data_IF_808172378826
#
_entry.id   IF_808172378826
#
_cell.length_a   1.000
_cell.length_b   1.000
_cell.length_c   1.000
_cell.angle_alpha   90.00
_cell.angle_beta   90.00
_cell.angle_gamma   90.00
#
_symmetry.space_group_name_H-M   'P 1'
#
loop_
_entity.id
_entity.type
_entity.pdbx_description
1 polymer ?
#
# COMPACT_ATOMS: atom_id res chain seq x y z
N UNK A 1 -7.64 24.16 16.95
CA UNK A 1 -7.12 23.18 16.10
C UNK A 1 -8.30 23.04 14.66
N UNK A 2 -7.85 23.62 13.40
CA UNK A 2 -8.90 23.77 12.35
C UNK A 2 -8.95 22.23 12.02
N UNK A 3 -10.23 21.70 11.79
CA UNK A 3 -9.92 20.80 11.29
C UNK A 3 -10.75 20.76 9.98
N UNK A 4 -10.05 20.48 8.40
CA UNK A 4 -11.00 20.50 7.77
C UNK A 4 -10.41 19.02 6.81
N UNK A 5 -11.57 18.77 5.26
CA UNK A 5 -11.36 17.75 4.15
C UNK A 5 -11.34 18.20 3.29
N UNK A 6 -11.14 17.17 2.08
CA UNK A 6 -10.37 17.68 1.04
C UNK A 6 -11.53 18.36 0.39
N UNK A 7 -12.93 18.58 0.66
CA UNK A 7 -14.29 19.66 0.42
C UNK A 7 -13.67 20.66 0.69
N UNK A 8 -12.78 21.24 1.73
CA UNK A 8 -12.75 22.54 2.46
C UNK A 8 -11.05 22.95 1.70
N UNK A 9 -10.54 21.90 0.80
CA UNK A 9 -9.61 22.74 0.38
C UNK A 9 -9.63 22.76 -1.00
N UNK A 10 -8.64 23.97 -1.53
CA UNK A 10 -8.05 24.29 -2.94
C UNK A 10 -6.90 24.12 -3.08
N UNK A 11 -6.17 23.87 -4.08
CA UNK A 11 -4.87 23.95 -5.05
C UNK A 11 -4.96 25.25 -4.87
N UNK A 12 -3.78 25.65 -4.24
CA UNK A 12 -3.01 27.02 -4.78
C UNK A 12 -2.75 27.29 -6.41
N UNK A 13 -2.93 28.12 -7.54
CA UNK A 13 -2.21 28.20 -8.31
C UNK A 13 -1.07 28.76 -8.62
N UNK A 14 -0.16 28.18 -9.14
CA UNK A 14 1.38 28.82 -9.41
C UNK A 14 1.64 29.19 -10.68
N UNK A 15 2.82 29.90 -10.93
CA UNK A 15 3.02 30.34 -12.48
C UNK A 15 3.10 29.10 -12.97
N UNK A 16 2.81 28.70 -14.24
CA UNK A 16 2.57 27.64 -14.74
C UNK A 16 4.48 28.09 -16.36
N UNK A 17 4.92 26.84 -16.65
CA UNK A 17 5.98 26.65 -16.99
C UNK A 17 6.34 25.79 -17.83
N UNK A 18 4.87 25.27 -18.34
CA UNK A 18 4.59 24.58 -19.78
C UNK A 18 3.42 24.97 -20.72
N UNK A 19 4.05 24.76 -21.66
CA UNK A 19 3.15 25.24 -23.09
C UNK A 19 1.70 24.10 -23.14
N UNK A 20 1.98 22.92 -22.76
CA UNK A 20 0.74 21.89 -22.63
C UNK A 20 0.76 21.04 -21.33
N UNK A 21 -0.50 21.02 -21.42
CA UNK A 21 -0.44 19.30 -20.18
C UNK A 21 0.22 18.27 -20.25
N UNK A 22 0.62 17.63 -21.93
CA UNK A 22 0.96 16.70 -22.42
C UNK A 22 2.67 16.87 -21.69
N UNK A 23 3.41 18.00 -21.37
CA UNK A 23 5.10 18.19 -21.23
C UNK A 23 4.77 17.56 -19.92
N UNK A 24 3.77 17.78 -19.17
CA UNK A 24 4.04 17.08 -17.69
C UNK A 24 4.01 16.00 -17.46
N UNK A 25 4.88 15.47 -16.12
CA UNK A 25 5.34 14.21 -15.62
C UNK A 25 4.84 13.88 -14.56
N UNK A 26 3.82 13.25 -14.58
CA UNK A 26 3.52 12.77 -13.58
C UNK A 26 3.64 11.48 -12.81
N UNK A 27 4.42 10.45 -13.47
CA UNK A 27 5.34 9.55 -12.96
C UNK A 27 5.60 9.79 -11.54
N UNK A 28 5.20 8.30 -10.47
CA UNK A 28 6.19 8.54 -8.99
C UNK A 28 7.22 7.17 -8.83
N UNK A 29 8.30 7.38 -8.13
CA UNK A 29 8.81 6.50 -7.56
C UNK A 29 8.67 6.00 -6.39
N UNK A 30 8.31 4.79 -6.53
CA UNK A 30 8.00 4.05 -5.09
C UNK A 30 8.41 2.58 -4.86
N UNK A 31 9.82 2.24 -3.89
CA UNK A 31 9.96 0.81 -3.93
C UNK A 31 10.63 0.33 -4.98
N UNK A 32 11.49 1.41 -5.50
CA UNK A 32 12.21 1.42 -6.97
C UNK A 32 11.35 1.10 -7.87
N UNK A 33 10.51 1.29 -8.16
CA UNK A 33 9.54 1.06 -9.31
C UNK A 33 9.09 2.45 -9.43
N UNK A 34 8.86 2.64 -11.45
CA UNK A 34 8.36 4.04 -11.70
C UNK A 34 6.83 3.47 -11.64
N UNK A 35 6.10 4.57 -11.04
CA UNK A 35 4.63 4.38 -11.50
C UNK A 35 4.23 5.09 -12.42
N UNK A 36 2.72 4.96 -13.18
CA UNK A 36 2.33 6.31 -14.37
C UNK A 36 1.89 7.48 -13.12
N UNK A 37 1.22 7.36 -12.22
CA UNK A 37 0.23 8.72 -11.61
C UNK A 37 0.65 8.55 -10.19
N UNK A 38 0.31 9.38 -9.26
CA UNK A 38 0.63 8.87 -7.81
C UNK A 38 -0.42 8.91 -6.83
N UNK A 39 -1.86 8.34 -7.74
CA UNK A 39 -3.03 7.43 -7.17
C UNK A 39 -3.18 6.07 -7.02
N UNK A 40 -3.28 5.86 -6.31
CA UNK A 40 -4.01 4.56 -5.82
C UNK A 40 -5.24 4.10 -5.49
N UNK A 41 -6.11 3.38 -6.03
CA UNK A 41 -6.91 2.94 -5.40
C UNK A 41 -7.86 2.01 -4.45
N UNK A 42 -8.35 2.75 -3.85
CA UNK A 42 -8.43 2.22 -2.28
C UNK A 42 -8.48 0.37 -2.11
N UNK A 43 -7.80 -0.12 -1.23
CA UNK A 43 -7.80 -1.65 -1.25
C UNK A 43 -8.47 -2.26 -0.60
N UNK A 44 -9.89 -1.58 -1.36
CA UNK A 44 -11.52 -2.39 -0.87
C UNK A 44 -12.30 -3.24 -1.55
N UNK A 45 -12.47 -4.29 -0.89
CA UNK A 45 -13.23 -5.49 -2.08
C UNK A 45 -14.53 -5.01 -2.92
N UNK A 46 -14.90 -3.64 -2.56
CA UNK A 46 -15.52 -3.00 -3.46
C UNK A 46 -15.17 -1.93 -4.48
N UNK A 47 -13.69 -1.68 -4.60
CA UNK A 47 -13.21 -0.85 -5.09
C UNK A 47 -12.19 -2.10 -6.49
N UNK A 48 -11.29 -2.72 -5.81
CA UNK A 48 -10.63 -3.54 -6.83
C UNK A 48 -10.65 -4.83 -6.52
N UNK A 49 -10.33 -5.74 -7.47
CA UNK A 49 -10.64 -6.88 -7.34
C UNK A 49 -9.28 -7.67 -8.08
N UNK A 50 -8.82 -9.04 -8.30
CA UNK A 50 -7.74 -9.40 -9.05
C UNK A 50 -7.88 -8.97 -10.18
N UNK A 51 -9.07 -8.72 -11.23
CA UNK A 51 -8.96 -8.65 -12.60
C UNK A 51 -8.48 -6.87 -12.46
N UNK A 52 -8.82 -6.11 -11.96
CA UNK A 52 -8.45 -4.47 -11.68
C UNK A 52 -7.12 -4.49 -11.63
N UNK A 53 -6.59 -5.41 -10.49
CA UNK A 53 -5.29 -5.20 -9.94
C UNK A 53 -3.97 -5.60 -10.95
N UNK A 54 -4.66 -7.11 -12.29
CA UNK A 54 -3.56 -7.77 -12.80
C UNK A 54 -3.28 -6.32 -13.85
N UNK A 55 -4.82 -5.93 -14.31
CA UNK A 55 -4.74 -4.89 -15.30
C UNK A 55 -3.95 -3.24 -14.87
N UNK A 56 -3.89 -2.68 -13.48
CA UNK A 56 -3.54 -2.03 -13.08
C UNK A 56 -1.86 -2.50 -13.11
N UNK A 57 -1.26 -3.50 -12.73
CA UNK A 57 -0.03 -3.95 -12.76
C UNK A 57 0.96 -4.15 -14.20
N UNK A 58 -0.44 -4.49 -15.13
CA UNK A 58 0.40 -4.76 -16.55
C UNK A 58 0.36 -2.98 -17.24
N UNK A 59 -0.14 -2.56 -16.82
CA UNK A 59 -0.61 -0.87 -17.31
C UNK A 59 0.94 0.09 -16.36
N UNK A 60 1.31 -0.14 -15.47
CA UNK A 60 2.08 0.49 -14.74
C UNK A 60 1.58 1.29 -13.34
N UNK A 61 0.46 0.99 -13.31
CA UNK A 61 -0.24 1.67 -12.19
C UNK A 61 0.07 0.93 -10.83
N UNK A 62 0.02 1.87 -9.66
CA UNK A 62 0.70 1.37 -8.07
C UNK A 62 -1.15 0.76 -7.93
N UNK A 63 -0.77 -0.20 -7.11
CA UNK A 63 -2.49 -0.88 -6.20
C UNK A 63 -2.03 -1.36 -5.15
N UNK A 64 -2.78 -1.86 -4.40
CA UNK A 64 -3.14 -2.72 -3.23
C UNK A 64 -3.95 -3.92 -3.40
N UNK A 65 -3.94 -5.03 -3.48
CA UNK A 65 -4.72 -5.74 -3.34
C UNK A 65 -5.04 -5.83 -1.60
N UNK A 66 -7.11 -5.78 -2.41
CA UNK A 66 -7.51 -5.97 -0.64
C UNK A 66 -7.14 -7.40 0.03
N UNK A 67 -7.46 -7.59 1.64
CA UNK A 67 -7.27 -8.74 2.18
C UNK A 67 -8.49 -9.60 2.56
N UNK A 68 -9.66 -9.02 2.23
CA UNK A 68 -11.16 -9.65 2.71
C UNK A 68 -11.41 -11.03 1.63
N UNK A 69 -11.49 -12.22 2.24
CA UNK A 69 -12.42 -13.42 1.65
C UNK A 69 -11.49 -13.76 0.12
N UNK A 70 -10.03 -13.28 0.16
CA UNK A 70 -9.27 -13.41 -0.24
C UNK A 70 -8.19 -14.38 -0.24
N UNK A 71 -7.26 -15.76 -1.00
CA UNK A 71 -5.99 -15.85 -0.96
C UNK A 71 -5.07 -15.60 -1.33
N UNK A 72 -4.78 -14.50 -0.58
CA UNK A 72 -3.07 -13.90 -0.62
C UNK A 72 -2.02 -15.19 -1.32
N UNK A 73 -1.76 -15.92 -0.86
CA UNK A 73 -0.53 -16.11 -1.30
C UNK A 73 -1.04 -17.16 -2.79
N UNK A 74 -2.27 -17.40 -3.24
CA UNK A 74 -2.61 -17.93 -4.49
C UNK A 74 -2.71 -16.60 -5.56
N UNK A 75 -2.85 -15.06 -4.98
CA UNK A 75 -3.03 -14.47 -5.45
C UNK A 75 -1.53 -13.74 -5.62
N UNK A 76 -0.31 -13.48 -5.33
CA UNK A 76 0.81 -13.73 -5.10
C UNK A 76 1.70 -14.29 -6.58
N UNK A 77 1.16 -16.15 -6.59
CA UNK A 77 1.60 -17.04 -7.23
C UNK A 77 0.76 -16.57 -8.86
N UNK A 78 -0.22 -16.08 -9.08
CA UNK A 78 -0.90 -16.00 -10.37
C UNK A 78 -0.23 -14.58 -10.40
N UNK A 79 0.38 -13.77 -10.20
CA UNK A 79 1.01 -12.40 -10.50
C UNK A 79 2.43 -12.83 -10.98
N UNK A 80 3.24 -13.66 -10.21
CA UNK A 80 4.23 -14.33 -10.22
C UNK A 80 3.89 -15.23 -12.14
N UNK A 81 3.17 -15.91 -12.07
CA UNK A 81 2.99 -16.34 -13.33
C UNK A 81 2.72 -15.42 -14.44
N UNK A 82 2.62 -13.91 -14.78
CA UNK A 82 2.05 -13.18 -15.31
C UNK A 82 3.62 -12.53 -15.11
N UNK A 83 4.52 -13.18 -14.50
CA UNK A 83 5.39 -11.71 -14.42
C UNK A 83 5.59 -10.29 -14.50
N UNK A 84 4.25 -10.08 -13.57
CA UNK A 84 4.01 -8.96 -13.11
C UNK A 84 3.97 -8.96 -11.70
N UNK A 85 4.51 -7.73 -10.90
CA UNK A 85 4.61 -7.53 -9.45
C UNK A 85 3.61 -7.36 -8.63
N UNK A 86 3.30 -7.95 -7.47
CA UNK A 86 2.65 -8.54 -6.76
C UNK A 86 2.16 -7.36 -5.60
N UNK A 87 1.14 -6.20 -5.37
CA UNK A 87 0.65 -5.79 -3.68
C UNK A 87 -0.03 -6.28 -3.29
N UNK A 88 -0.05 -6.66 -2.28
CA UNK A 88 -0.88 -6.82 -1.81
C UNK A 88 -1.12 -6.72 0.20
N UNK A 89 -2.52 -7.04 0.75
CA UNK A 89 -2.45 -6.08 2.18
C UNK A 89 -2.56 -7.60 3.24
N UNK A 90 -2.16 -6.83 4.38
CA UNK A 90 -2.28 -8.07 5.11
C UNK A 90 -3.03 -7.10 6.67
N UNK A 91 -3.50 -8.35 7.86
CA UNK A 91 -3.82 -7.55 8.97
C UNK A 91 -2.77 -8.07 9.48
N UNK A 92 -2.71 -8.35 10.88
CA UNK A 92 -1.84 -8.53 12.34
C UNK A 92 -2.24 -10.39 13.11
N UNK A 93 -2.89 -10.47 12.55
CA UNK A 93 -3.29 -11.65 13.34
C UNK A 93 -3.08 -13.14 12.57
N UNK A 94 -3.15 -13.98 13.39
CA UNK A 94 -2.58 -15.18 13.49
C UNK A 94 -2.88 -16.13 12.01
N UNK A 95 -3.78 -15.65 10.95
CA UNK A 95 -3.41 -15.97 9.39
C UNK A 95 -2.93 -15.26 8.21
N UNK A 96 -2.58 -14.35 8.90
CA UNK A 96 -1.76 -13.40 8.18
C UNK A 96 -0.29 -14.05 8.62
N UNK A 97 -0.05 -13.75 9.72
CA UNK A 97 1.85 -14.81 9.90
C UNK A 97 1.72 -16.01 9.08
N UNK A 98 0.68 -16.73 8.82
CA UNK A 98 1.12 -18.28 7.97
C UNK A 98 0.74 -17.71 6.92
N UNK A 99 0.28 -16.85 6.05
CA UNK A 99 -0.20 -16.86 4.69
C UNK A 99 1.62 -15.91 4.76
N UNK A 100 2.02 -15.26 5.54
CA UNK A 100 3.63 -14.75 5.09
C UNK A 100 4.49 -16.13 5.20
N UNK A 101 4.28 -16.99 6.16
CA UNK A 101 5.39 -18.54 6.47
C UNK A 101 4.90 -19.63 5.09
N UNK A 102 3.78 -19.77 4.29
CA UNK A 102 3.50 -20.34 3.64
C UNK A 102 4.23 -19.44 2.04
N UNK A 103 4.13 -18.41 1.96
CA UNK A 103 4.58 -17.38 0.99
C UNK A 103 6.25 -17.72 0.95
N UNK A 104 7.11 -17.79 2.03
CA UNK A 104 8.37 -18.19 2.54
C UNK A 104 8.82 -19.23 2.04
N UNK A 105 8.13 -20.39 2.22
CA UNK A 105 7.98 -21.50 2.11
C UNK A 105 8.02 -21.94 0.80
N UNK A 106 7.23 -21.27 -0.20
CA UNK A 106 6.81 -21.92 -1.51
C UNK A 106 7.99 -20.86 -2.03
N UNK A 107 8.84 -19.76 -1.90
CA UNK A 107 10.12 -19.01 -2.23
C UNK A 107 9.29 -17.69 -2.80
N UNK A 108 7.81 -17.74 -2.61
CA UNK A 108 7.27 -16.10 -3.22
C UNK A 108 7.29 -14.87 -2.09
N UNK A 109 7.89 -13.96 -3.16
CA UNK A 109 8.29 -12.40 -2.55
C UNK A 109 7.32 -11.51 -2.77
N UNK A 110 5.88 -10.82 -2.60
CA UNK A 110 5.37 -9.64 -3.07
C UNK A 110 6.37 -8.58 -2.64
N UNK A 111 6.43 -8.00 -4.08
CA UNK A 111 7.33 -6.15 -3.93
C UNK A 111 6.56 -5.70 -3.09
N UNK A 112 5.42 -5.59 -3.05
CA UNK A 112 4.68 -4.57 -1.86
C UNK A 112 3.64 -5.59 -0.98
N UNK A 113 3.93 -5.30 0.26
CA UNK A 113 3.00 -5.83 1.19
C UNK A 113 2.40 -4.05 2.10
N UNK A 114 1.37 -4.25 2.55
CA UNK A 114 0.48 -3.37 2.86
C UNK A 114 0.09 -4.17 4.19
N UNK A 115 0.67 -3.42 5.23
CA UNK A 115 0.32 -3.43 6.69
C UNK A 115 -1.21 -2.85 6.89
N UNK A 116 -2.72 -3.39 7.02
CA UNK A 116 -3.87 -2.72 6.46
C UNK A 116 -4.34 -2.52 7.88
N UNK A 117 -4.62 -1.72 8.68
CA UNK A 117 -5.16 -1.74 9.83
C UNK A 117 -5.98 -0.06 10.56
N UNK A 118 -7.17 -0.09 10.76
CA UNK A 118 -8.43 0.69 11.22
C UNK A 118 -7.38 1.87 12.38
N UNK A 119 -6.36 1.21 13.05
CA UNK A 119 -5.40 1.53 13.86
C UNK A 119 -4.07 1.58 14.03
N UNK A 120 -3.16 1.56 12.89
CA UNK A 120 -2.07 1.58 12.84
C UNK A 120 -1.04 1.64 13.47
N UNK A 121 -1.41 2.71 14.39
CA UNK A 121 -0.20 3.42 15.57
C UNK A 121 -0.52 1.78 16.97
N UNK A 122 0.20 0.89 16.74
CA UNK A 122 -0.13 -0.35 17.12
C UNK A 122 0.84 -1.37 17.64
N UNK A 123 1.18 -2.29 18.90
CA UNK A 123 2.09 -3.16 19.01
C UNK A 123 2.03 -4.55 17.58
N UNK A 124 0.41 -4.61 17.48
CA UNK A 124 0.51 -5.79 16.78
C UNK A 124 0.97 -5.29 15.36
N UNK A 125 0.69 -4.30 14.68
CA UNK A 125 1.70 -3.81 13.23
C UNK A 125 3.22 -3.59 13.64
N UNK A 126 3.74 -2.93 14.85
CA UNK A 126 5.21 -3.33 15.16
C UNK A 126 5.57 -4.42 15.08
N UNK A 127 5.15 -5.67 15.56
CA UNK A 127 5.31 -7.29 15.58
C UNK A 127 5.02 -7.36 13.75
N UNK A 128 4.47 -7.31 12.84
CA UNK A 128 4.15 -7.52 11.53
C UNK A 128 5.28 -7.33 10.93
N UNK A 129 5.28 -5.91 11.09
CA UNK A 129 6.32 -4.43 10.51
C UNK A 129 8.23 -6.10 10.51
N UNK A 130 8.52 -6.14 11.92
CA UNK A 130 9.57 -7.18 12.16
C UNK A 130 9.58 -7.95 11.61
N UNK A 131 8.46 -8.53 11.19
CA UNK A 131 8.89 -10.24 11.05
C UNK A 131 8.77 -9.95 9.47
N UNK A 132 7.56 -9.24 8.82
CA UNK A 132 7.99 -9.32 7.45
C UNK A 132 9.52 -8.83 6.66
N UNK A 133 9.97 -8.16 7.78
CA UNK A 133 11.52 -7.31 7.33
C UNK A 133 12.91 -8.89 7.46
N UNK A 134 12.15 -9.73 8.39
CA UNK A 134 12.93 -10.83 9.07
C UNK A 134 12.56 -11.82 7.93
N UNK A 135 12.00 -12.02 7.40
CA UNK A 135 11.07 -12.68 6.81
C UNK A 135 11.18 -12.52 5.13
N UNK A 136 11.09 -11.61 4.72
CA UNK A 136 11.21 -10.81 3.43
C UNK A 136 11.52 -9.71 3.19
N UNK A 137 13.31 -9.59 3.46
CA UNK A 137 13.56 -8.34 3.68
C UNK A 137 14.13 -7.66 2.32
N UNK A 138 13.42 -8.30 1.35
CA UNK A 138 13.71 -7.36 0.05
C UNK A 138 12.13 -6.73 -0.34
N UNK A 139 10.74 -6.99 0.18
CA UNK A 139 9.19 -6.35 -0.12
C UNK A 139 9.42 -5.36 0.64
N UNK A 140 9.11 -4.43 -0.10
CA UNK A 140 8.39 -2.89 0.65
C UNK A 140 7.05 -2.80 1.09
N UNK A 141 7.90 -2.68 2.95
CA UNK A 141 6.36 -2.76 3.54
C UNK A 141 5.87 -1.41 3.90
N UNK A 142 4.78 -1.12 3.66
CA UNK A 142 3.70 0.04 3.44
C UNK A 142 2.97 -0.34 4.96
N UNK A 143 3.18 0.67 5.64
CA UNK A 143 2.10 0.41 7.17
C UNK A 143 1.36 1.56 7.47
N UNK A 144 -0.07 1.06 7.96
CA UNK A 144 -1.09 2.34 7.85
C UNK A 144 -2.55 1.42 9.27
N UNK A 145 -3.40 2.45 9.00
CA UNK A 145 -3.35 3.44 8.63
C UNK A 145 -2.88 4.66 10.12
N UNK A 146 -2.24 5.54 9.75
CA UNK A 146 -2.02 6.05 10.84
C UNK A 146 -2.50 7.81 10.67
N UNK A 147 -2.71 8.83 11.35
CA UNK A 147 -3.00 10.13 11.44
C UNK A 147 -2.34 11.21 12.40
N UNK A 148 -0.83 10.85 13.19
CA UNK A 148 -0.03 11.98 13.53
C UNK A 148 1.31 11.17 13.50
N UNK A 149 2.11 12.46 13.48
CA UNK A 149 3.53 12.45 13.07
C UNK A 149 4.16 11.63 14.10
N UNK A 150 3.81 10.89 14.89
CA UNK A 150 4.60 10.66 15.73
C UNK A 150 4.25 9.06 15.55
N UNK A 151 3.04 8.68 15.51
CA UNK A 151 3.12 7.37 14.83
C UNK A 151 3.55 7.17 12.92
N UNK A 152 3.89 8.38 12.41
CA UNK A 152 4.78 8.52 11.50
C UNK A 152 6.40 7.68 11.73
N UNK A 153 6.44 8.71 12.50
CA UNK A 153 8.13 8.45 13.04
C UNK A 153 8.15 7.01 13.42
N UNK A 154 7.19 6.31 14.54
CA UNK A 154 7.08 5.00 15.33
C UNK A 154 7.07 3.79 14.02
N UNK A 155 6.33 4.12 13.01
CA UNK A 155 6.05 3.09 12.10
C UNK A 155 7.47 3.04 11.30
N UNK A 156 8.27 4.52 10.99
CA UNK A 156 9.46 4.43 10.31
C UNK A 156 10.78 3.87 11.12
N UNK A 157 10.50 3.94 12.23
CA UNK A 157 11.76 3.55 13.33
C UNK A 157 11.23 1.67 13.67
N UNK A 158 9.95 1.20 13.24
CA UNK A 158 9.66 -0.09 13.43
C UNK A 158 10.53 -1.22 12.16
N UNK A 159 10.61 0.21 11.08
CA UNK A 159 11.36 -0.40 9.96
C UNK A 159 10.26 -1.06 8.58
N UNK A 160 9.12 -0.09 8.56
CA UNK A 160 7.91 0.36 7.46
C UNK A 160 8.96 1.21 6.34
N UNK A 161 9.30 1.16 5.45
CA UNK A 161 9.91 1.62 4.10
C UNK A 161 8.60 2.59 3.63
N UNK A 162 7.44 2.42 4.05
CA UNK A 162 6.54 3.78 3.89
C UNK A 162 5.10 3.65 4.89
N UNK A 163 4.51 4.81 5.20
CA UNK A 163 3.62 5.08 5.73
C UNK A 163 2.42 5.47 5.10
N UNK A 164 0.65 4.50 5.55
CA UNK A 164 -0.55 5.14 4.56
C UNK A 164 -1.23 6.15 5.75
N UNK A 165 -0.87 7.30 5.47
CA UNK A 165 -1.69 8.20 6.43
C UNK A 165 -3.26 8.51 5.94
N UNK A 166 -3.83 8.56 7.12
CA UNK A 166 -5.26 9.36 6.91
C UNK A 166 -6.14 7.90 7.28
N UNK A 167 -7.02 8.66 8.26
CA UNK A 167 -8.37 7.95 9.04
C UNK A 167 -9.16 8.68 8.85
N UNK A 168 -10.33 8.20 8.45
CA UNK A 168 -11.46 8.61 7.94
C UNK A 168 -11.96 9.83 6.98
N UNK A 169 -10.84 10.23 5.60
CA UNK A 169 -10.55 10.50 5.22
C UNK A 169 -11.85 10.27 3.68
N UNK A 170 -12.16 8.88 3.98
CA UNK A 170 -13.11 8.05 3.27
C UNK A 170 -14.57 8.31 3.54
N UNK A 171 -14.80 8.86 4.93
CA UNK A 171 -16.05 8.79 5.83
C UNK A 171 -16.62 6.80 5.96
N UNK A 172 -15.89 5.99 5.91
CA UNK A 172 -15.41 4.79 5.60
C UNK A 172 -15.28 4.03 7.09
N UNK A 173 -13.70 4.77 7.66
CA UNK A 173 -13.22 4.22 8.59
C UNK A 173 -13.51 4.74 9.82
N UNK A 174 -15.21 4.71 10.31
CA UNK A 174 -15.70 5.53 11.61
C UNK A 174 -16.39 4.63 12.24
#
# INVERSE_FOLDING_TARGET
MEIFDYDNILLLPRKCQVESRSECDAGVELGGRRFRIPAVPANMKTVVDEKICIWLAENGYFYVMHRFDLDNVQFVRDMRARGVYASISLGVKAPDYAAVDQMVAEGLVPEYITIDIAHGHADGVKKMIRHLKEKMPSAFVIAGNVATPEAVIDLENWGADATKVGVGPGKVCI
#
